data_IF_935145125865
#
_entry.id   IF_935145125865
#
_cell.length_a   1.000
_cell.length_b   1.000
_cell.length_c   1.000
_cell.angle_alpha   90.00
_cell.angle_beta   90.00
_cell.angle_gamma   90.00
#
_symmetry.space_group_name_H-M   'P 1'
#
loop_
_entity.id
_entity.type
_entity.pdbx_description
1 polymer ?
#
# COMPACT_ATOMS: atom_id res chain seq x y z
N UNK A 1 -6.71 1.68 -17.35
CA UNK A 1 -6.57 2.35 -18.20
C UNK A 1 -7.96 3.18 -18.30
N UNK A 2 -7.50 4.33 -19.36
CA UNK A 2 -8.41 5.06 -19.68
C UNK A 2 -9.99 4.59 -20.49
N UNK A 3 -9.83 3.55 -21.43
CA UNK A 3 -10.31 3.49 -22.45
C UNK A 3 -9.87 3.50 -23.93
N UNK A 4 -9.86 3.25 -24.84
CA UNK A 4 -9.47 3.73 -26.27
C UNK A 4 -10.20 5.22 -26.73
N UNK A 5 -10.90 4.86 -27.79
CA UNK A 5 -11.70 5.89 -28.49
C UNK A 5 -12.29 6.91 -27.91
N UNK A 6 -13.31 6.16 -26.48
CA UNK A 6 -14.20 6.42 -26.01
C UNK A 6 -13.77 6.57 -24.44
N UNK A 7 -13.33 7.90 -23.81
CA UNK A 7 -12.39 7.86 -22.32
C UNK A 7 -13.59 7.65 -21.45
N UNK A 8 -14.81 7.46 -21.88
CA UNK A 8 -16.34 7.17 -20.74
C UNK A 8 -15.77 5.69 -19.87
N UNK A 9 -14.99 4.96 -21.09
CA UNK A 9 -14.89 3.84 -20.66
C UNK A 9 -14.00 3.29 -20.01
N UNK A 10 -13.83 2.26 -19.32
CA UNK A 10 -13.01 1.89 -18.36
C UNK A 10 -12.29 0.23 -18.84
N UNK A 11 -11.43 0.09 -18.87
CA UNK A 11 -10.89 -1.21 -19.20
C UNK A 11 -11.05 -2.59 -18.28
N UNK A 12 -11.44 -1.94 -16.86
CA UNK A 12 -11.33 -3.52 -15.73
C UNK A 12 -12.91 -3.56 -16.06
N UNK A 13 -13.70 -2.86 -16.92
CA UNK A 13 -15.10 -3.44 -17.04
C UNK A 13 -14.98 -4.44 -17.78
N UNK A 14 -14.02 -4.15 -18.83
CA UNK A 14 -13.68 -5.54 -20.03
C UNK A 14 -13.20 -6.41 -19.29
N UNK A 15 -12.52 -6.56 -18.03
CA UNK A 15 -11.06 -7.19 -18.14
C UNK A 15 -11.92 -8.68 -17.37
N UNK A 16 -13.41 -7.65 -16.56
CA UNK A 16 -14.21 -8.88 -15.76
C UNK A 16 -14.83 -9.80 -16.37
N UNK A 17 -15.26 -8.53 -17.44
CA UNK A 17 -17.09 -9.42 -18.18
C UNK A 17 -16.46 -10.39 -19.55
N UNK A 18 -14.77 -10.20 -19.64
CA UNK A 18 -14.03 -10.94 -20.71
C UNK A 18 -13.39 -12.05 -20.34
N UNK A 19 -12.61 -12.05 -19.06
CA UNK A 19 -11.57 -12.98 -18.27
C UNK A 19 -9.89 -12.54 -18.97
N UNK A 20 -9.93 -11.23 -18.74
CA UNK A 20 -8.43 -10.96 -19.50
C UNK A 20 -8.16 -9.84 -18.25
N UNK A 21 -6.80 -9.53 -19.41
CA UNK A 21 -6.05 -8.19 -18.42
C UNK A 21 -5.38 -7.67 -19.50
N UNK A 22 -5.51 -6.21 -19.18
CA UNK A 22 -4.99 -5.50 -20.62
C UNK A 22 -3.98 -4.19 -20.10
N UNK A 23 -3.20 -3.41 -20.76
CA UNK A 23 -2.74 -2.19 -20.44
C UNK A 23 -2.84 -1.13 -21.71
N UNK A 24 -3.35 -1.32 -22.03
CA UNK A 24 -3.61 0.18 -23.05
C UNK A 24 -3.15 -0.50 -24.36
N UNK A 25 -2.59 0.76 -25.15
CA UNK A 25 -2.12 0.72 -26.88
C UNK A 25 -2.81 -0.29 -27.96
N UNK A 26 -4.38 0.28 -27.91
CA UNK A 26 -5.05 -0.45 -28.68
C UNK A 26 -5.03 0.80 -29.81
N UNK A 27 -4.21 0.43 -30.76
CA UNK A 27 -3.90 0.72 -31.95
C UNK A 27 -4.95 1.28 -32.93
N UNK A 28 -5.44 2.58 -33.72
CA UNK A 28 -6.59 2.71 -34.83
C UNK A 28 -6.68 1.48 -35.70
N UNK A 29 -8.15 0.56 -35.83
CA UNK A 29 -7.89 -0.36 -36.88
C UNK A 29 -7.55 0.15 -38.08
N UNK A 30 -7.38 1.44 -38.50
CA UNK A 30 -6.86 1.84 -39.84
C UNK A 30 -5.28 1.46 -40.16
N UNK A 31 -5.08 1.36 -38.69
CA UNK A 31 -3.05 1.11 -39.09
C UNK A 31 -3.26 -0.61 -39.07
N UNK A 32 -3.83 -1.79 -38.84
CA UNK A 32 -4.54 -2.94 -38.82
C UNK A 32 -4.06 -3.17 -40.12
N UNK A 33 -2.77 -2.94 -40.62
CA UNK A 33 -2.76 -3.74 -42.25
C UNK A 33 -2.28 -5.13 -42.30
N UNK A 34 -1.89 -5.41 -41.55
CA UNK A 34 -1.64 -7.22 -41.49
C UNK A 34 -2.18 -7.93 -40.25
N UNK A 35 -2.82 -9.53 -40.12
CA UNK A 35 -2.52 -9.89 -39.14
C UNK A 35 -1.90 -10.08 -37.87
N UNK A 36 -2.00 -9.98 -36.74
CA UNK A 36 -1.37 -10.19 -35.68
C UNK A 36 -1.69 -11.50 -35.23
N UNK A 37 -1.13 -12.20 -35.32
CA UNK A 37 -1.21 -13.54 -34.25
C UNK A 37 -0.55 -14.12 -32.77
N UNK A 38 0.89 -13.56 -32.88
CA UNK A 38 1.63 -13.64 -31.83
C UNK A 38 1.63 -12.17 -31.30
N UNK A 39 2.28 -12.66 -29.95
CA UNK A 39 2.94 -11.39 -28.99
C UNK A 39 4.27 -11.13 -29.96
N UNK A 40 5.21 -11.46 -30.58
CA UNK A 40 6.03 -10.86 -31.26
C UNK A 40 5.41 -10.41 -32.23
N UNK A 41 4.73 -10.81 -33.13
CA UNK A 41 3.86 -9.75 -34.38
C UNK A 41 3.62 -8.44 -33.97
N UNK A 42 2.54 -8.57 -32.68
CA UNK A 42 2.46 -6.97 -31.85
C UNK A 42 3.46 -6.61 -31.51
N UNK A 43 4.83 -7.12 -31.14
CA UNK A 43 6.12 -6.25 -31.03
C UNK A 43 6.72 -5.23 -32.19
N UNK A 44 6.52 -5.96 -32.86
CA UNK A 44 6.78 -5.45 -34.10
C UNK A 44 6.27 -4.35 -34.80
N UNK A 45 4.29 -4.60 -34.63
CA UNK A 45 3.63 -3.63 -34.80
C UNK A 45 3.41 -2.48 -33.80
N UNK A 46 3.94 -2.62 -32.53
CA UNK A 46 4.24 -1.50 -32.06
C UNK A 46 5.18 -0.66 -32.33
N UNK A 47 6.25 -1.22 -32.38
CA UNK A 47 7.42 -0.43 -32.93
C UNK A 47 7.17 0.11 -34.42
N UNK A 48 6.55 -0.02 -35.25
CA UNK A 48 6.25 0.64 -36.63
C UNK A 48 5.21 1.39 -36.19
N UNK A 49 4.40 1.90 -35.20
CA UNK A 49 3.01 2.77 -34.61
C UNK A 49 3.54 3.25 -33.54
N UNK A 50 4.13 2.98 -32.67
CA UNK A 50 4.20 3.89 -31.52
C UNK A 50 4.98 5.71 -31.21
N UNK A 51 5.32 6.08 -32.47
CA UNK A 51 5.61 7.18 -32.46
C UNK A 51 6.90 7.81 -31.68
N UNK A 52 7.76 6.72 -31.54
CA UNK A 52 9.22 7.20 -30.95
C UNK A 52 8.97 6.71 -29.45
N UNK A 53 7.40 5.84 -28.62
CA UNK A 53 7.73 5.18 -27.67
C UNK A 53 8.22 4.33 -27.83
N UNK A 54 9.27 3.40 -26.85
CA UNK A 54 9.87 2.30 -26.48
C UNK A 54 9.11 1.70 -25.77
N UNK A 55 9.14 0.40 -26.43
CA UNK A 55 8.50 -0.96 -25.36
C UNK A 55 8.59 -1.26 -24.36
N UNK A 56 9.96 -1.36 -23.99
CA UNK A 56 10.58 -1.34 -22.91
C UNK A 56 9.98 -0.13 -21.64
N UNK A 57 9.93 1.12 -21.74
CA UNK A 57 9.20 1.98 -21.36
C UNK A 57 7.80 2.11 -20.89
N UNK A 58 6.78 1.08 -21.68
CA UNK A 58 5.68 0.94 -21.78
C UNK A 58 4.88 0.19 -20.28
N UNK A 59 3.71 0.24 -19.61
CA UNK A 59 3.06 -0.57 -18.89
C UNK A 59 2.72 -2.37 -20.05
N UNK A 60 2.62 -2.08 -20.87
CA UNK A 60 2.29 -3.14 -21.87
C UNK A 60 3.62 -3.94 -21.49
N UNK A 61 4.84 -3.50 -22.08
CA UNK A 61 6.51 -4.70 -21.38
C UNK A 61 6.10 -4.93 -20.32
N UNK A 62 5.69 -4.42 -18.92
CA UNK A 62 5.52 -5.29 -17.19
C UNK A 62 4.47 -6.62 -17.47
N UNK A 63 3.40 -6.04 -18.42
CA UNK A 63 2.19 -6.85 -18.90
C UNK A 63 2.54 -8.29 -19.55
N UNK A 64 3.48 -8.29 -20.26
CA UNK A 64 3.89 -9.51 -21.73
C UNK A 64 5.05 -9.85 -21.48
N UNK A 65 6.13 -9.47 -20.72
CA UNK A 65 7.74 -9.71 -20.22
C UNK A 65 8.10 -9.60 -19.00
N UNK A 66 7.29 -8.83 -18.25
CA UNK A 66 7.69 -8.65 -16.65
C UNK A 66 6.68 -9.94 -15.49
N UNK A 67 5.33 -10.55 -16.18
CA UNK A 67 4.48 -10.72 -15.52
C UNK A 67 5.11 -12.43 -16.08
N UNK A 68 4.45 -13.43 -14.91
CA UNK A 68 4.83 -14.85 -15.20
C UNK A 68 3.83 -15.66 -14.72
N UNK A 69 3.80 -17.11 -15.15
CA UNK A 69 2.66 -18.13 -14.61
C UNK A 69 2.97 -17.80 -13.05
N UNK A 70 1.87 -17.93 -12.51
CA UNK A 70 1.60 -17.93 -10.94
C UNK A 70 1.62 -16.68 -10.40
N UNK A 71 2.12 -15.70 -11.31
CA UNK A 71 1.63 -13.92 -10.40
C UNK A 71 0.67 -13.94 -10.76
N UNK A 72 0.17 -12.68 -9.25
CA UNK A 72 -0.69 -12.44 -8.88
C UNK A 72 -1.23 -10.89 -10.14
N UNK A 73 -2.33 -10.56 -10.05
CA UNK A 73 -2.64 -9.70 -10.89
C UNK A 73 -3.96 -8.52 -10.03
N UNK A 74 -3.73 -7.62 -9.66
CA UNK A 74 -5.29 -6.96 -8.99
C UNK A 74 -5.56 -5.50 -9.48
N UNK A 75 -6.81 -5.73 -9.45
CA UNK A 75 -7.66 -4.43 -10.46
C UNK A 75 -8.38 -3.98 -9.44
N UNK A 76 -8.89 -2.02 -9.45
CA UNK A 76 -9.48 -1.76 -9.01
C UNK A 76 -10.72 -0.97 -9.87
N UNK A 77 -12.13 -1.18 -9.90
CA UNK A 77 -12.98 -0.60 -10.04
C UNK A 77 -13.34 0.57 -9.62
N UNK A 78 -13.92 1.66 -10.79
CA UNK A 78 -14.12 3.46 -10.02
C UNK A 78 -15.31 3.38 -8.62
N UNK A 79 -15.91 2.29 -8.54
CA UNK A 79 -16.76 2.20 -7.24
C UNK A 79 -15.69 1.68 -6.10
N UNK A 80 -14.68 1.69 -6.28
CA UNK A 80 -13.63 1.02 -5.03
C UNK A 80 -13.66 -0.37 -4.45
N UNK A 81 -14.51 -1.39 -5.65
CA UNK A 81 -14.07 -2.56 -5.37
C UNK A 81 -13.07 -3.32 -6.57
N UNK A 82 -12.26 -4.05 -5.15
CA UNK A 82 -10.80 -4.66 -6.01
C UNK A 82 -11.08 -6.35 -6.43
N UNK A 83 -10.76 -6.56 -7.13
CA UNK A 83 -10.66 -7.65 -8.03
C UNK A 83 -8.97 -8.34 -7.93
N UNK A 84 -8.88 -10.10 -7.57
CA UNK A 84 -7.62 -10.26 -7.45
C UNK A 84 -8.03 -11.10 -8.98
N UNK A 85 -6.53 -11.85 -9.78
CA UNK A 85 -6.68 -12.92 -10.57
C UNK A 85 -5.08 -13.89 -10.66
N UNK A 86 -4.71 -14.97 -10.84
CA UNK A 86 -3.72 -15.18 -11.17
C UNK A 86 -3.86 -15.69 -12.54
N UNK A 87 -2.56 -15.40 -12.97
CA UNK A 87 -1.78 -15.85 -14.05
C UNK A 87 -1.76 -17.26 -14.35
N UNK A 88 -2.24 -18.09 -15.28
CA UNK A 88 -2.31 -19.61 -14.87
C UNK A 88 -1.57 -19.93 -16.41
N UNK A 89 -1.00 -19.47 -17.02
CA UNK A 89 0.26 -19.07 -17.83
C UNK A 89 1.18 -18.26 -18.46
N UNK A 90 2.32 -18.69 -19.21
CA UNK A 90 3.07 -17.66 -19.59
C UNK A 90 2.40 -16.88 -20.38
N UNK A 91 2.69 -15.10 -20.19
CA UNK A 91 2.20 -14.27 -20.87
C UNK A 91 2.18 -14.79 -22.50
N UNK A 92 2.67 -14.88 -23.43
CA UNK A 92 3.08 -15.21 -24.55
C UNK A 92 2.25 -16.79 -24.97
N UNK A 93 1.58 -17.53 -24.40
CA UNK A 93 0.69 -18.54 -24.19
C UNK A 93 -0.84 -18.15 -24.37
N UNK A 94 -0.95 -16.78 -23.27
CA UNK A 94 -2.01 -16.15 -23.02
C UNK A 94 -2.31 -14.74 -23.80
N UNK A 95 -1.27 -14.30 -24.73
CA UNK A 95 -1.30 -13.28 -25.42
C UNK A 95 -2.86 -13.73 -26.73
N UNK A 96 -3.81 -12.70 -26.82
CA UNK A 96 -4.50 -12.58 -27.67
C UNK A 96 -4.75 -11.26 -28.24
N UNK A 97 -4.81 -11.29 -29.48
CA UNK A 97 -5.25 -9.67 -30.18
C UNK A 97 -6.72 -9.82 -30.76
N UNK A 98 -7.26 -8.97 -29.93
CA UNK A 98 -8.25 -8.79 -30.46
C UNK A 98 -9.00 -7.81 -31.06
N UNK A 99 -9.32 -7.74 -32.43
CA UNK A 99 -9.96 -6.76 -33.12
C UNK A 99 -11.14 -5.69 -32.96
N UNK A 100 -11.83 -6.63 -32.21
CA UNK A 100 -13.22 -6.05 -32.13
C UNK A 100 -13.28 -4.21 -31.75
N UNK A 101 -14.58 -3.62 -31.79
CA UNK A 101 -14.71 -2.44 -31.79
C UNK A 101 -14.59 -2.63 -29.99
N UNK A 102 -15.43 -3.54 -29.38
CA UNK A 102 -15.40 -3.13 -27.99
C UNK A 102 -14.28 -3.55 -27.79
N UNK A 103 -13.42 -4.72 -27.92
CA UNK A 103 -11.73 -4.22 -26.91
C UNK A 103 -10.83 -2.96 -27.27
N UNK A 104 -11.25 -2.07 -28.37
CA UNK A 104 -10.60 -0.55 -29.10
C UNK A 104 -11.05 0.06 -27.74
N UNK A 105 -12.57 0.15 -28.17
CA UNK A 105 -13.15 0.98 -27.07
C UNK A 105 -12.76 1.27 -25.61
N UNK A 106 -12.34 -0.24 -25.03
CA UNK A 106 -11.85 0.00 -23.33
C UNK A 106 -10.20 -0.08 -23.47
N UNK A 107 -9.98 -0.03 -24.43
CA UNK A 107 -7.76 0.33 -24.52
C UNK A 107 -7.25 -1.19 -24.33
N UNK A 108 -8.28 -2.49 -24.53
CA UNK A 108 -7.84 -3.21 -24.46
C UNK A 108 -7.77 -4.86 -25.42
N UNK A 109 -7.20 -3.94 -26.54
CA UNK A 109 -7.11 -4.94 -28.40
C UNK A 109 -5.79 -5.96 -27.82
N UNK A 110 -4.57 -5.40 -27.60
CA UNK A 110 -3.66 -6.22 -26.75
C UNK A 110 -4.20 -6.64 -25.55
N UNK A 111 -3.78 -8.22 -25.07
CA UNK A 111 -4.32 -8.88 -23.95
C UNK A 111 -3.96 -10.08 -23.56
N UNK A 112 -3.74 -10.26 -22.38
CA UNK A 112 -3.81 -11.65 -21.76
C UNK A 112 -5.07 -12.63 -21.25
N UNK A 113 -5.79 -13.48 -21.92
CA UNK A 113 -6.95 -14.24 -21.86
C UNK A 113 -7.00 -15.48 -20.57
N UNK A 114 -7.67 -15.90 -20.15
CA UNK A 114 -7.90 -16.87 -19.36
C UNK A 114 -7.71 -16.42 -17.86
N UNK A 115 -7.54 -14.74 -17.61
CA UNK A 115 -7.43 -14.02 -16.49
C UNK A 115 -9.13 -14.25 -15.60
N UNK A 116 -9.16 -15.29 -15.02
CA UNK A 116 -9.89 -15.57 -14.19
C UNK A 116 -10.00 -14.32 -12.88
N UNK A 117 -11.05 -13.23 -12.79
CA UNK A 117 -10.70 -12.41 -11.84
C UNK A 117 -12.24 -12.71 -10.38
N UNK A 118 -11.08 -12.56 -9.41
CA UNK A 118 -12.29 -13.18 -8.47
C UNK A 118 -12.56 -11.88 -7.52
N UNK A 119 -13.91 -11.15 -7.17
CA UNK A 119 -13.90 -9.83 -6.13
C UNK A 119 -14.02 -10.40 -4.82
N UNK A 120 -12.93 -9.30 -4.09
CA UNK A 120 -12.32 -9.73 -2.78
C UNK A 120 -13.24 -8.28 -2.02
N UNK A 121 -13.13 -6.91 -2.24
CA UNK A 121 -14.09 -6.21 -1.78
C UNK A 121 -13.72 -4.43 -1.55
N UNK A 122 -13.40 -4.29 -0.95
CA UNK A 122 -13.40 -2.24 -0.93
C UNK A 122 -12.33 -2.36 -0.38
N UNK A 123 -11.51 -0.72 -0.35
CA UNK A 123 -9.97 -0.47 -0.04
C UNK A 123 -9.72 -0.94 1.77
N UNK A 124 -10.56 -1.54 2.12
CA UNK A 124 -10.62 -1.42 3.60
C UNK A 124 -10.55 -3.11 3.87
N UNK A 125 -10.73 -3.85 3.02
CA UNK A 125 -10.41 -5.46 2.90
C UNK A 125 -9.28 -5.66 2.05
N UNK A 126 -8.61 -5.01 1.71
CA UNK A 126 -7.39 -5.43 0.40
C UNK A 126 -6.29 -4.87 1.33
N UNK A 127 -4.77 -5.54 0.83
CA UNK A 127 -3.47 -5.33 1.39
C UNK A 127 -3.20 -4.00 1.11
N UNK A 128 -2.55 -3.01 1.95
CA UNK A 128 -2.21 -1.37 2.04
C UNK A 128 -1.64 -1.43 0.90
N UNK A 129 -0.36 -2.55 0.67
CA UNK A 129 0.13 -2.40 -0.78
C UNK A 129 -0.24 -2.32 -2.02
N UNK A 130 -1.51 -2.84 -1.70
CA UNK A 130 -2.36 -2.82 -3.10
C UNK A 130 -3.44 -1.46 -3.27
N UNK A 131 -4.13 -0.80 -2.02
CA UNK A 131 -4.64 0.00 -2.31
C UNK A 131 -3.82 1.44 -2.15
N UNK A 132 -2.61 1.47 -1.68
CA UNK A 132 -2.19 2.94 -1.89
C UNK A 132 -1.22 2.88 -3.40
N UNK A 133 -1.53 1.89 -4.55
CA UNK A 133 -0.65 1.98 -5.24
C UNK A 133 -2.06 2.68 -6.44
N UNK A 134 -3.41 2.39 -6.20
CA UNK A 134 -4.41 3.31 -7.06
C UNK A 134 -4.11 4.99 -7.17
N UNK A 135 -4.03 5.33 -6.50
CA UNK A 135 -3.07 6.73 -7.01
C UNK A 135 -2.33 7.16 -8.18
N UNK A 136 -1.50 5.99 -7.99
CA UNK A 136 -0.61 5.93 -9.71
C UNK A 136 -0.77 6.10 -10.86
N UNK A 137 -0.16 6.92 -11.70
CA UNK A 137 -0.20 7.36 -12.70
C UNK A 137 0.03 6.10 -13.48
N UNK A 138 0.64 5.38 -13.35
CA UNK A 138 1.17 4.05 -13.97
C UNK A 138 -0.07 3.21 -14.52
N UNK A 139 0.09 2.59 -15.61
CA UNK A 139 -1.14 1.80 -16.29
C UNK A 139 -1.28 0.28 -15.92
N UNK A 140 0.26 0.05 -15.11
CA UNK A 140 0.45 -1.32 -14.46
C UNK A 140 1.57 -1.05 -13.29
N UNK A 141 1.97 -1.72 -12.55
CA UNK A 141 3.16 -1.78 -12.05
C UNK A 141 3.56 -2.68 -10.73
N UNK A 142 4.67 -3.31 -10.54
CA UNK A 142 4.54 -4.09 -9.36
C UNK A 142 4.42 -3.93 -7.98
N UNK A 143 3.40 -4.46 -7.19
CA UNK A 143 2.88 -4.31 -6.18
C UNK A 143 4.31 -4.02 -4.64
N UNK A 144 4.46 -5.62 -5.10
CA UNK A 144 5.50 -6.04 -4.17
C UNK A 144 6.71 -6.53 -4.48
N UNK A 145 7.89 -6.31 -3.96
CA UNK A 145 9.24 -6.55 -4.52
C UNK A 145 9.71 -7.78 -3.55
N UNK A 146 10.49 -8.00 -4.29
CA UNK A 146 11.51 -9.74 -3.72
C UNK A 146 12.26 -9.15 -2.05
N UNK A 147 12.60 -7.81 -1.74
CA UNK A 147 12.61 -7.90 -0.36
C UNK A 147 11.28 -7.96 0.53
N UNK A 148 10.23 -8.06 0.34
CA UNK A 148 8.75 -8.12 1.22
C UNK A 148 8.34 -9.12 1.21
N UNK A 149 8.96 -10.41 1.11
CA UNK A 149 9.11 -11.61 1.88
C UNK A 149 8.88 -12.13 2.86
N UNK A 150 7.68 -12.57 3.71
CA UNK A 150 7.48 -13.26 4.79
C UNK A 150 8.05 -14.09 4.89
N UNK A 151 9.22 -14.50 6.16
CA UNK A 151 10.67 -15.35 6.14
C UNK A 151 11.16 -15.71 4.94
N UNK A 152 11.06 -17.09 5.03
CA UNK A 152 11.77 -17.92 4.07
C UNK A 152 10.63 -18.54 3.05
N UNK A 153 9.89 -17.67 3.12
CA UNK A 153 8.52 -18.26 2.48
C UNK A 153 8.71 -17.43 0.77
N UNK A 154 8.54 -18.20 -0.51
CA UNK A 154 8.55 -17.48 -1.34
C UNK A 154 7.46 -16.05 -1.75
N UNK A 155 6.42 -15.97 -0.59
CA UNK A 155 5.31 -15.40 -0.44
C UNK A 155 5.89 -13.69 -0.15
N UNK A 156 5.57 -12.59 -0.78
CA UNK A 156 5.05 -11.47 0.34
C UNK A 156 3.72 -11.77 0.81
N UNK A 157 3.49 -10.98 1.85
CA UNK A 157 2.12 -10.88 2.37
C UNK A 157 1.13 -10.56 1.59
N UNK A 158 0.78 -10.01 0.40
CA UNK A 158 0.56 -9.52 -0.71
C UNK A 158 -0.22 -10.56 -1.57
N UNK A 159 1.09 -11.55 -2.02
CA UNK A 159 0.82 -12.41 -2.28
C UNK A 159 0.01 -13.60 -1.62
N UNK A 160 0.90 -14.21 -0.76
CA UNK A 160 -0.27 -14.95 0.45
C UNK A 160 -1.31 -14.70 0.46
N UNK A 161 -2.01 -13.54 0.46
CA UNK A 161 -3.54 -12.95 0.81
C UNK A 161 -4.30 -12.74 -0.45
N UNK A 162 -3.46 -12.81 -1.38
CA UNK A 162 -4.09 -12.97 -3.01
C UNK A 162 -4.49 -14.80 -2.90
N UNK A 163 -3.30 -15.28 -2.65
CA UNK A 163 -3.74 -16.58 -2.57
C UNK A 163 -4.43 -17.22 -2.17
N UNK A 164 -5.17 -16.93 -0.66
CA UNK A 164 -6.17 -17.64 0.35
C UNK A 164 -7.37 -17.13 -0.21
N UNK A 165 -7.34 -15.56 -0.92
CA UNK A 165 -8.57 -14.99 -2.10
C UNK A 165 -8.93 -15.74 -2.80
N UNK A 166 -8.18 -16.86 -3.79
CA UNK A 166 -8.32 -17.74 -4.72
C UNK A 166 -8.99 -19.25 -4.27
N UNK A 167 -8.57 -19.36 -3.06
CA UNK A 167 -9.15 -21.19 -2.40
C UNK A 167 -7.79 -21.73 -2.52
N UNK A 168 -7.03 -21.29 -2.36
CA UNK A 168 -5.41 -21.87 -2.78
C UNK A 168 -4.67 -22.26 -1.44
N UNK A 169 -5.56 -22.13 -0.16
CA UNK A 169 -4.89 -22.65 0.84
C UNK A 169 -4.27 -23.56 1.16
N UNK A 170 -4.38 -24.91 0.97
CA UNK A 170 -3.98 -25.87 1.33
C UNK A 170 -2.01 -25.78 1.49
N UNK A 171 -2.00 -25.22 0.18
CA UNK A 171 -0.45 -25.27 -0.22
C UNK A 171 0.29 -24.25 1.05
N UNK A 172 -0.27 -23.41 1.50
CA UNK A 172 0.58 -22.23 1.81
C UNK A 172 0.12 -21.90 2.98
N UNK A 173 -0.70 -22.50 3.62
CA UNK A 173 -1.21 -22.62 5.17
C UNK A 173 0.16 -23.42 6.12
N UNK A 174 0.53 -24.40 5.64
CA UNK A 174 1.32 -25.97 6.26
C UNK A 174 2.95 -24.69 6.23
N UNK A 175 2.70 -23.60 5.36
CA UNK A 175 4.65 -23.32 5.79
C UNK A 175 4.29 -21.83 6.07
N UNK A 176 3.16 -21.13 6.69
CA UNK A 176 3.22 -20.07 7.19
C UNK A 176 3.14 -19.88 8.09
N UNK A 177 4.48 -18.65 8.87
CA UNK A 177 4.09 -18.39 10.53
C UNK A 177 4.28 -16.67 10.44
N UNK A 178 2.92 -16.28 10.77
CA UNK A 178 2.64 -15.09 11.50
C UNK A 178 2.97 -14.23 12.28
N UNK A 179 4.08 -13.48 12.89
CA UNK A 179 4.00 -12.64 13.98
C UNK A 179 3.54 -11.51 14.10
N UNK A 180 2.93 -10.44 14.84
CA UNK A 180 2.60 -9.59 15.54
C UNK A 180 3.55 -8.41 14.58
N UNK A 181 4.52 -8.22 14.15
CA UNK A 181 5.26 -7.84 13.24
C UNK A 181 4.61 -7.16 11.98
N UNK A 182 4.48 -8.52 11.46
CA UNK A 182 3.83 -8.71 10.04
C UNK A 182 2.40 -7.70 9.61
N UNK A 183 1.95 -7.07 10.63
CA UNK A 183 0.98 -6.20 10.32
C UNK A 183 1.48 -4.59 10.16
N UNK A 184 2.50 -4.34 9.95
CA UNK A 184 2.88 -3.02 9.14
C UNK A 184 2.91 -3.97 7.96
N UNK A 185 3.27 -4.71 6.86
CA UNK A 185 2.86 -5.32 5.91
C UNK A 185 2.02 -4.99 5.41
N UNK A 186 0.61 -5.33 6.09
CA UNK A 186 -0.57 -5.43 5.78
C UNK A 186 -1.05 -4.18 5.80
N UNK A 187 -0.52 -3.04 6.61
CA UNK A 187 -1.09 -1.63 6.69
C UNK A 187 -0.95 -0.83 5.81
N UNK A 188 -1.75 -0.14 5.27
CA UNK A 188 -1.70 1.43 4.76
C UNK A 188 -0.98 2.57 5.63
N UNK A 189 -0.55 3.49 5.04
CA UNK A 189 0.04 4.32 5.62
C UNK A 189 -0.85 5.39 6.70
N UNK A 190 -2.34 5.74 5.81
CA UNK A 190 -3.42 6.07 6.33
C UNK A 190 -3.75 5.21 8.17
N UNK A 191 -3.59 3.60 7.76
CA UNK A 191 -4.12 2.95 8.83
C UNK A 191 -2.94 2.55 9.98
N UNK A 192 -1.99 3.20 10.04
CA UNK A 192 -0.77 3.31 10.84
C UNK A 192 -1.06 4.56 11.23
N UNK A 193 -1.01 5.53 10.91
CA UNK A 193 -1.29 6.65 11.34
C UNK A 193 -2.97 6.98 12.18
N UNK A 194 -3.64 6.27 11.71
CA UNK A 194 -4.93 6.05 12.95
C UNK A 194 -4.80 4.96 13.93
N UNK A 195 -3.31 4.03 14.07
CA UNK A 195 -3.31 3.06 15.19
C UNK A 195 -2.12 4.43 15.93
N UNK A 196 -1.87 5.38 15.45
CA UNK A 196 -0.62 5.68 16.29
C UNK A 196 -1.48 6.94 16.86
N UNK A 197 -2.76 7.37 16.29
CA UNK A 197 -3.76 8.52 16.75
C UNK A 197 -3.85 7.49 18.16
N UNK A 198 -5.47 6.40 18.21
CA UNK A 198 -5.54 5.69 18.62
C UNK A 198 -4.97 5.19 20.23
N UNK A 199 -3.45 5.15 19.99
CA UNK A 199 -2.61 4.77 20.77
C UNK A 199 -2.51 5.68 21.59
N UNK A 200 -1.90 6.75 21.03
CA UNK A 200 -2.05 8.44 22.10
C UNK A 200 -3.45 8.81 22.39
N UNK A 201 -3.91 8.50 21.76
CA UNK A 201 -5.32 9.08 22.86
C UNK A 201 -5.68 7.64 23.79
N UNK A 202 -5.15 6.77 23.85
CA UNK A 202 -4.76 5.82 24.89
C UNK A 202 -4.11 5.79 25.85
N UNK A 203 -3.46 6.21 25.78
CA UNK A 203 -1.79 6.14 26.89
C UNK A 203 -1.90 7.82 27.81
N UNK A 204 -2.30 8.77 26.40
CA UNK A 204 -1.90 10.21 26.77
C UNK A 204 -3.07 10.94 26.66
N UNK A 205 -4.30 10.75 26.09
CA UNK A 205 -5.28 11.61 26.15
C UNK A 205 -5.49 12.73 25.03
N UNK A 206 -4.42 11.66 24.13
CA UNK A 206 -4.26 13.42 23.12
C UNK A 206 -5.56 12.93 22.25
N UNK A 207 -6.04 14.43 21.60
CA UNK A 207 -7.13 14.19 20.39
C UNK A 207 -6.74 14.73 19.57
N UNK A 208 -6.75 14.13 18.40
CA UNK A 208 -6.73 14.47 16.75
C UNK A 208 -7.73 15.78 16.35
N UNK A 209 -7.05 17.08 15.63
CA UNK A 209 -7.42 18.15 15.14
C UNK A 209 -7.62 17.38 13.71
N UNK A 210 -9.12 17.47 13.42
CA UNK A 210 -9.32 16.71 12.39
C UNK A 210 -8.80 17.47 10.73
N UNK A 211 -8.97 18.79 10.70
CA UNK A 211 -8.60 19.80 9.88
C UNK A 211 -6.75 19.30 9.19
N UNK A 212 -6.06 19.09 10.20
CA UNK A 212 -4.87 18.98 9.99
C UNK A 212 -4.30 17.23 9.61
N UNK A 213 -5.02 16.33 9.39
CA UNK A 213 -4.90 15.08 8.95
C UNK A 213 -4.88 15.47 7.46
N UNK A 214 -5.82 16.29 6.80
CA UNK A 214 -5.75 17.12 5.54
C UNK A 214 -4.45 17.74 4.97
N UNK A 215 -3.69 17.98 5.28
CA UNK A 215 -2.06 18.66 5.25
C UNK A 215 -1.38 17.67 5.23
N UNK A 216 -0.80 17.58 3.70
CA UNK A 216 0.29 16.75 3.65
C UNK A 216 1.42 18.14 3.32
N UNK A 217 2.38 17.90 4.34
CA UNK A 217 3.23 18.88 4.60
C UNK A 217 4.38 17.78 4.65
N UNK A 218 5.80 18.07 4.92
CA UNK A 218 6.82 17.68 4.71
C UNK A 218 7.20 17.47 6.44
N UNK A 219 6.76 17.83 7.18
CA UNK A 219 7.58 18.36 8.37
C UNK A 219 6.50 17.43 9.73
N UNK A 220 5.53 16.86 9.07
CA UNK A 220 4.19 15.99 10.23
C UNK A 220 2.98 15.80 9.31
N UNK A 221 2.42 14.65 9.76
CA UNK A 221 1.28 14.03 9.06
C UNK A 221 -0.07 14.90 9.79
N UNK A 222 -0.11 14.68 10.89
CA UNK A 222 -1.64 15.47 11.66
C UNK A 222 -0.89 16.53 12.88
N UNK A 223 -1.77 16.54 13.70
CA UNK A 223 -1.53 17.57 15.11
C UNK A 223 -2.66 17.37 16.23
N UNK A 224 -2.12 16.90 17.45
CA UNK A 224 -3.03 16.69 18.28
C UNK A 224 -3.22 17.68 19.46
N UNK A 225 -4.53 17.83 20.42
CA UNK A 225 -3.91 18.85 21.22
C UNK A 225 -4.10 17.50 22.42
N UNK A 226 -4.05 18.32 23.48
CA UNK A 226 -3.83 17.33 25.10
C UNK A 226 -5.74 17.61 25.41
N UNK A 227 -6.30 16.34 25.21
CA UNK A 227 -7.68 16.08 26.22
C UNK A 227 -7.95 16.68 27.38
N UNK A 228 -6.73 16.81 28.88
CA UNK A 228 -7.02 16.29 29.73
C UNK A 228 -7.05 17.40 29.97
N UNK A 229 -7.10 18.21 29.49
CA UNK A 229 -7.77 19.98 30.14
C UNK A 229 -8.57 20.66 30.18
N UNK A 230 -9.74 20.35 30.86
CA UNK A 230 -10.93 21.00 30.92
C UNK A 230 -11.30 22.37 31.74
N UNK A 231 -10.13 22.31 32.34
CA UNK A 231 -10.85 24.34 33.10
C UNK A 231 -9.42 24.89 32.91
N UNK A 232 -9.91 26.70 32.31
CA UNK A 232 -9.57 28.05 32.59
C UNK A 232 -7.67 27.99 31.92
N UNK A 233 -7.24 27.11 31.71
CA UNK A 233 -6.02 27.82 30.80
C UNK A 233 -5.89 26.67 29.96
N UNK A 234 -6.46 26.76 28.72
CA UNK A 234 -6.90 26.35 27.49
C UNK A 234 -4.99 26.30 27.29
N UNK A 235 -4.54 25.02 27.61
CA UNK A 235 -2.65 24.30 26.82
C UNK A 235 -2.83 24.72 25.47
N UNK A 236 -2.11 25.81 25.19
CA UNK A 236 -1.51 26.19 23.52
C UNK A 236 -0.71 24.72 22.87
N UNK A 237 -0.60 23.70 23.95
CA UNK A 237 0.24 22.74 23.37
C UNK A 237 -0.12 22.17 22.31
N UNK A 238 0.37 21.75 21.60
CA UNK A 238 0.47 21.30 20.05
C UNK A 238 0.97 20.09 20.15
N UNK A 239 0.78 18.70 19.78
CA UNK A 239 1.79 17.34 19.76
C UNK A 239 1.65 17.15 17.69
N UNK A 240 2.64 17.45 17.35
CA UNK A 240 3.06 16.92 16.12
C UNK A 240 3.38 15.70 15.80
N UNK A 241 2.84 15.20 14.99
CA UNK A 241 3.09 13.69 14.63
C UNK A 241 3.67 13.65 13.02
N UNK A 242 4.36 12.61 13.26
CA UNK A 242 5.10 12.27 11.93
C UNK A 242 4.99 10.68 12.12
N UNK A 243 5.20 10.29 11.15
CA UNK A 243 4.70 8.89 11.14
C UNK A 243 5.11 8.03 9.80
N UNK A 244 5.99 7.31 9.91
CA UNK A 244 6.55 6.56 8.50
C UNK A 244 6.16 4.97 8.63
N UNK A 245 5.94 4.65 7.36
CA UNK A 245 5.20 3.06 7.32
C UNK A 245 6.34 2.25 6.63
N UNK A 246 7.41 1.69 6.59
CA UNK A 246 8.70 1.17 6.61
C UNK A 246 9.97 1.39 6.92
N UNK A 247 11.03 1.07 6.03
CA UNK A 247 12.36 1.57 6.19
C UNK A 247 12.84 2.82 5.84
N UNK A 248 12.17 3.57 6.84
CA UNK A 248 12.59 5.11 6.68
C UNK A 248 13.04 5.65 7.79
N UNK A 249 14.25 6.40 7.96
CA UNK A 249 15.20 6.87 9.12
C UNK A 249 14.32 7.95 9.56
N UNK A 250 14.22 8.64 10.35
CA UNK A 250 13.97 10.31 10.78
C UNK A 250 15.20 10.74 11.84
N UNK A 251 15.30 12.09 11.29
CA UNK A 251 16.01 12.54 12.33
C UNK A 251 15.48 13.89 13.01
N UNK A 252 15.28 13.66 14.28
CA UNK A 252 14.70 14.67 15.28
C UNK A 252 15.61 15.88 15.01
N UNK A 253 16.65 16.66 14.21
CA UNK A 253 17.07 17.86 14.14
C UNK A 253 16.10 18.42 13.02
N UNK A 254 15.50 17.53 12.14
CA UNK A 254 14.73 18.12 10.81
C UNK A 254 13.44 18.82 11.71
N UNK A 255 13.02 18.74 13.19
CA UNK A 255 11.56 18.77 13.22
C UNK A 255 11.97 19.87 14.20
N UNK A 256 13.16 20.45 15.10
CA UNK A 256 13.52 21.34 16.12
C UNK A 256 12.44 22.92 16.06
N UNK A 257 12.29 23.31 14.79
CA UNK A 257 11.41 24.39 14.18
C UNK A 257 9.82 24.37 14.87
N UNK A 258 9.00 23.21 15.28
CA UNK A 258 7.70 22.71 15.27
C UNK A 258 8.27 22.79 16.82
N UNK A 259 9.00 22.72 17.83
CA UNK A 259 9.46 23.18 18.70
C UNK A 259 9.61 24.33 19.56
N UNK A 260 9.01 25.99 18.42
CA UNK A 260 9.78 27.08 18.96
C UNK A 260 9.04 27.57 20.11
N UNK A 261 7.99 26.68 20.61
CA UNK A 261 6.87 27.04 21.58
C UNK A 261 7.11 26.19 22.91
N UNK A 262 7.47 26.46 23.99
CA UNK A 262 7.87 25.85 24.95
C UNK A 262 6.91 24.72 25.55
N UNK A 263 5.31 24.92 24.87
CA UNK A 263 4.06 23.33 24.99
C UNK A 263 4.21 22.24 23.94
N UNK A 264 5.10 22.91 23.12
CA UNK A 264 4.84 21.89 21.84
C UNK A 264 5.86 20.40 21.99
N UNK A 265 5.28 19.50 21.44
CA UNK A 265 5.86 18.46 21.71
C UNK A 265 5.52 17.70 20.17
N UNK A 266 6.72 16.96 19.61
CA UNK A 266 6.69 16.13 18.10
C UNK A 266 7.05 14.64 18.86
N UNK A 267 6.03 14.10 18.13
CA UNK A 267 6.43 12.62 18.00
C UNK A 267 6.64 12.05 16.47
N UNK A 268 7.92 11.52 16.17
CA UNK A 268 8.54 10.59 15.07
C UNK A 268 8.76 9.52 15.44
N UNK A 269 7.73 8.74 14.35
CA UNK A 269 7.12 7.31 14.62
C UNK A 269 7.77 6.55 13.57
N UNK A 270 8.68 5.59 12.66
CA UNK A 270 8.88 4.61 11.73
C UNK A 270 8.99 3.07 12.40
N UNK A 271 8.24 2.60 11.33
CA UNK A 271 7.79 0.99 11.60
C UNK A 271 8.51 0.25 11.43
N UNK A 272 9.40 0.51 10.26
CA UNK A 272 10.90 -0.34 9.81
C UNK A 272 12.25 0.23 9.79
N UNK A 273 11.84 1.99 9.99
CA UNK A 273 13.20 2.46 9.93
C UNK A 273 13.89 2.72 11.51
N UNK A 274 14.75 3.82 11.45
CA UNK A 274 15.50 4.10 13.09
C UNK A 274 15.37 5.47 13.13
N UNK A 275 15.16 6.16 14.73
CA UNK A 275 15.88 7.20 14.91
C UNK A 275 16.53 7.23 16.09
N UNK A 276 17.31 8.23 15.10
CA UNK A 276 18.69 8.57 16.21
C UNK A 276 18.93 9.88 16.94
N UNK A 277 18.78 9.20 17.91
CA UNK A 277 18.52 10.10 19.52
C UNK A 277 20.21 10.68 19.52
N UNK A 278 21.15 9.78 19.81
CA UNK A 278 22.31 9.80 19.98
C UNK A 278 23.04 9.02 19.23
N UNK A 279 24.68 8.61 18.99
CA UNK A 279 25.40 8.25 18.34
C UNK A 279 25.13 6.70 19.07
N UNK A 280 24.65 6.07 20.13
CA UNK A 280 24.34 5.08 20.43
C UNK A 280 23.03 4.30 21.00
N UNK A 281 22.55 5.19 20.97
CA UNK A 281 20.59 5.26 21.16
C UNK A 281 20.20 5.11 19.49
N UNK A 282 19.19 4.25 19.40
CA UNK A 282 18.09 4.37 17.95
C UNK A 282 17.17 3.71 19.02
N UNK A 283 16.05 3.93 18.04
CA UNK A 283 14.75 3.92 18.22
C UNK A 283 12.88 3.96 17.00
N UNK A 284 12.70 3.22 17.39
CA UNK A 284 11.19 3.50 16.33
C UNK A 284 10.40 4.72 16.73
N UNK A 285 10.19 4.83 17.94
CA UNK A 285 9.01 6.09 18.21
C UNK A 285 10.11 6.80 19.27
N UNK A 286 10.06 8.28 18.87
CA UNK A 286 10.73 9.07 20.11
C UNK A 286 10.30 10.68 19.68
N UNK A 287 9.72 10.48 21.36
CA UNK A 287 8.97 12.16 21.49
C UNK A 287 9.94 13.08 21.93
N UNK A 288 10.03 14.08 21.19
CA UNK A 288 11.02 15.54 21.63
C UNK A 288 10.13 16.77 21.91
N UNK A 289 10.98 17.19 22.78
CA UNK A 289 10.32 18.64 24.04
C UNK A 289 11.28 19.69 23.73
N UNK A 290 11.15 21.16 23.78
CA UNK A 290 11.82 21.77 24.30
C UNK A 290 12.06 21.98 25.67
N UNK A 291 13.74 21.83 25.29
CA UNK A 291 14.28 22.28 26.70
C UNK A 291 15.57 22.70 26.40
N UNK A 292 14.93 24.18 27.64
CA UNK A 292 16.26 25.12 27.47
C UNK A 292 17.49 24.82 27.87
N UNK A 293 17.82 23.75 28.98
CA UNK A 293 19.12 23.20 29.52
C UNK A 293 19.23 22.15 29.03
N UNK A 294 18.94 21.66 27.88
CA UNK A 294 19.27 20.36 26.74
C UNK A 294 21.07 21.07 25.67
N UNK A 295 21.87 20.51 26.00
CA UNK A 295 22.55 21.39 24.99
C UNK A 295 22.30 21.23 23.40
N UNK A 296 21.14 20.38 23.02
CA UNK A 296 20.71 20.16 21.64
C UNK A 296 19.34 21.17 21.42
N UNK A 297 18.93 21.92 22.60
CA UNK A 297 17.40 22.81 22.90
C UNK A 297 16.48 22.23 23.11
N UNK A 298 16.70 21.00 22.99
CA UNK A 298 15.70 19.62 23.00
C UNK A 298 15.84 18.53 23.75
N UNK A 299 14.84 17.92 24.66
CA UNK A 299 14.88 16.36 25.24
C UNK A 299 14.35 15.90 24.49
N UNK A 300 14.36 14.29 24.82
CA UNK A 300 14.14 13.73 23.85
C UNK A 300 13.72 12.15 25.02
N UNK A 301 11.89 11.27 24.61
CA UNK A 301 11.89 10.01 25.18
C UNK A 301 11.46 8.90 24.36
N UNK A 302 12.32 7.71 24.31
CA UNK A 302 12.25 6.92 22.96
C UNK A 302 11.50 5.70 23.58
N UNK A 303 10.57 5.04 23.24
CA UNK A 303 9.54 4.31 22.78
C UNK A 303 9.45 3.00 22.36
N UNK A 304 9.36 2.01 22.60
CA UNK A 304 9.32 0.63 21.47
C UNK A 304 8.26 0.51 20.32
N UNK A 305 8.69 0.38 19.40
CA UNK A 305 7.33 0.20 18.33
C UNK A 305 6.59 -1.17 18.48
N UNK A 306 6.88 -2.08 19.52
CA UNK A 306 6.45 -3.41 19.88
C UNK A 306 5.13 -2.59 21.06
N UNK A 307 5.55 -1.45 21.39
CA UNK A 307 3.93 -1.13 22.44
C UNK A 307 2.48 -0.65 21.30
N UNK A 308 3.16 -0.34 20.17
CA UNK A 308 1.95 -0.18 19.09
C UNK A 308 1.37 -1.49 19.24
N UNK A 309 2.04 -2.30 18.91
CA UNK A 309 1.74 -3.94 18.22
C UNK A 309 1.15 -4.46 19.47
N UNK A 310 1.68 -4.21 20.60
CA UNK A 310 1.08 -5.02 22.00
C UNK A 310 -0.56 -3.95 22.47
N UNK A 311 -0.46 -2.53 22.02
CA UNK A 311 -1.73 -1.99 21.98
C UNK A 311 -2.85 -2.79 20.70
N UNK A 312 -2.69 -2.68 19.91
CA UNK A 312 -3.73 -3.71 18.60
C UNK A 312 -4.00 -4.87 18.75
N UNK A 313 -2.85 -5.76 19.42
CA UNK A 313 -3.36 -7.17 20.11
C UNK A 313 -4.23 -6.97 21.12
N UNK A 314 -4.25 -6.16 22.05
CA UNK A 314 -4.91 -6.21 23.11
C UNK A 314 -6.34 -6.41 22.40
N UNK A 315 -7.04 -7.40 23.49
CA UNK A 315 -8.15 -7.82 23.92
C UNK A 315 -9.53 -6.52 23.61
N UNK A 316 -9.07 -6.08 24.97
CA UNK A 316 -9.68 -4.46 25.10
C UNK A 316 -9.52 -3.67 24.59
N UNK A 317 -8.83 -3.65 23.50
CA UNK A 317 -8.81 -2.81 22.57
C UNK A 317 -9.15 -2.91 21.05
N UNK A 318 -9.76 -4.22 20.63
CA UNK A 318 -10.23 -4.70 19.47
C UNK A 318 -11.47 -3.65 18.83
N UNK A 319 -12.75 -3.06 20.27
CA UNK A 319 -13.78 -2.67 19.99
C UNK A 319 -13.48 -1.44 19.17
N UNK A 320 -12.40 -1.21 19.10
CA UNK A 320 -12.03 0.62 19.14
C UNK A 320 -11.15 0.61 17.74
N UNK A 321 -11.13 -0.75 17.58
CA UNK A 321 -9.84 -0.73 15.88
C UNK A 321 -10.49 -0.47 15.41
N UNK A 322 -10.39 0.86 14.24
CA UNK A 322 -11.15 0.50 12.60
C UNK A 322 -10.94 -0.40 11.87
N UNK A 323 -12.37 -0.89 11.05
CA UNK A 323 -12.08 -1.95 10.38
C UNK A 323 -10.65 -2.25 9.60
N UNK A 324 -10.06 -1.56 9.15
CA UNK A 324 -8.84 -1.84 8.43
C UNK A 324 -7.78 -2.46 9.11
N UNK A 325 -7.57 -1.77 10.07
CA UNK A 325 -6.39 -2.30 11.15
C UNK A 325 -7.58 -4.10 12.04
N UNK A 326 -8.13 -3.88 12.59
CA UNK A 326 -9.26 -4.89 13.11
C UNK A 326 -9.02 -6.26 12.31
N UNK A 327 -9.23 -6.62 10.51
CA UNK A 327 -9.26 -7.10 10.00
C UNK A 327 -7.62 -7.98 9.84
N UNK A 328 -6.77 -7.02 9.42
CA UNK A 328 -5.03 -7.49 10.18
C UNK A 328 -4.82 -8.01 10.57
N UNK A 329 -4.91 -7.56 12.15
CA UNK A 329 -5.36 -8.27 13.63
C UNK A 329 -5.99 -9.25 13.59
N UNK A 330 -7.10 -9.90 13.57
CA UNK A 330 -7.99 -10.79 12.85
C UNK A 330 -6.68 -11.75 12.44
N UNK A 331 -6.56 -11.43 11.04
CA UNK A 331 -6.17 -12.13 9.94
C UNK A 331 -4.30 -12.98 10.47
N UNK A 332 -4.06 -12.01 11.30
CA UNK A 332 -2.49 -12.45 11.95
C UNK A 332 -2.87 -13.66 13.30
N UNK A 333 -3.76 -13.69 14.08
CA UNK A 333 -4.43 -14.11 15.27
C UNK A 333 -4.14 -15.72 14.60
N UNK A 334 -5.07 -15.15 13.33
CA UNK A 334 -5.85 -16.57 12.79
C UNK A 334 -4.73 -17.54 11.70
N UNK A 335 -3.70 -17.18 11.97
CA UNK A 335 -2.81 -17.62 11.15
C UNK A 335 -1.39 -17.64 11.71
N UNK A 336 -1.28 -16.63 12.85
CA UNK A 336 -0.10 -17.00 13.82
C UNK A 336 0.11 -18.38 14.62
N UNK A 337 1.54 -19.15 14.33
CA UNK A 337 2.05 -20.14 15.15
C UNK A 337 1.82 -20.24 16.31
N UNK A 338 1.09 -20.63 17.32
CA UNK A 338 1.44 -20.93 18.88
C UNK A 338 2.48 -20.99 19.37
N UNK A 339 4.27 -21.33 18.85
CA UNK A 339 5.20 -21.24 19.60
C UNK A 339 6.31 -20.08 19.22
N UNK A 340 5.83 -19.10 18.98
CA UNK A 340 6.47 -17.83 18.50
C UNK A 340 6.14 -16.65 19.58
N UNK A 341 6.09 -16.99 20.56
CA UNK A 341 5.66 -16.05 21.94
C UNK A 341 6.62 -16.33 22.82
#
# INVERSE_FOLDING_TARGET
GKGGADHSLRSYDYFIKHNCAACGWSFEPTKRTKPIKTLDDYKQFFEDHANGHAWNRQGIHTLFDRVKAGDFLWTCRKNGMYYVARVPAEPKELFHFDPSGDAYDHDCVPQLRKIEWKEVGTEETVPGSVSTYTANRQSIFQVDKQEDKINESEYTATGLFSALQLDEEEYYLEKLTLSKSDLWRFLNYQSVEDLVSLWLYDQYNYVTIPSTSKMSTANYEFVLIDGTIHNSARSSKRIYIQVKNGNVDLDPVCYKDLLSRNNHEVWLITTGGQITIDKKQKASIVCCRRDETAKSGYSTKAFKISNLLDFAFDESVSPILPTPIAIWVKFINDHANPSSD
#
